data_IF_337005664772
#
_entry.id   IF_337005664772
#
_cell.length_a   1.000
_cell.length_b   1.000
_cell.length_c   1.000
_cell.angle_alpha   90.00
_cell.angle_beta   90.00
_cell.angle_gamma   90.00
#
_symmetry.space_group_name_H-M   'P 1'
#
loop_
_entity.id
_entity.type
_entity.pdbx_description
1 polymer ?
#
# COMPACT_ATOMS: atom_id res chain seq x y z
N UNK A 1 5.99 25.10 22.27
CA UNK A 1 7.34 24.36 21.20
C UNK A 1 7.80 26.08 20.62
N UNK A 2 8.91 26.63 20.81
CA UNK A 2 8.99 27.19 19.58
C UNK A 2 9.14 26.98 18.12
N UNK A 3 8.76 27.67 17.29
CA UNK A 3 8.80 27.55 15.79
C UNK A 3 9.69 27.06 15.06
N UNK A 4 11.13 27.32 15.97
CA UNK A 4 12.10 26.91 15.67
C UNK A 4 12.78 25.22 15.73
N UNK A 5 11.70 24.63 16.74
CA UNK A 5 11.99 23.35 17.55
C UNK A 5 11.20 22.24 16.67
N UNK A 6 10.43 23.06 15.19
CA UNK A 6 9.60 22.12 14.90
C UNK A 6 9.95 21.59 13.58
N UNK A 7 9.94 20.33 13.18
CA UNK A 7 10.39 19.75 11.70
C UNK A 7 8.97 19.22 10.94
N UNK A 8 8.83 20.08 10.04
CA UNK A 8 8.02 19.24 9.15
C UNK A 8 7.79 18.15 8.66
N UNK A 9 6.92 16.89 8.74
CA UNK A 9 6.57 15.95 8.24
C UNK A 9 6.56 15.96 6.67
N UNK A 10 7.08 15.37 5.42
CA UNK A 10 6.01 15.68 4.69
C UNK A 10 5.17 14.25 4.09
N UNK A 11 4.17 13.67 5.20
CA UNK A 11 3.69 12.64 5.32
C UNK A 11 2.52 12.43 3.53
N UNK A 12 2.33 13.31 2.58
CA UNK A 12 1.58 13.02 1.69
C UNK A 12 2.08 12.91 0.15
N UNK A 13 3.17 11.98 0.07
CA UNK A 13 4.08 12.20 -0.73
C UNK A 13 3.00 11.16 -2.00
N UNK A 14 2.55 11.65 -3.08
CA UNK A 14 2.49 10.61 -4.90
C UNK A 14 3.56 10.08 -5.30
N UNK A 15 3.61 8.94 -5.55
CA UNK A 15 4.64 8.18 -6.13
C UNK A 15 4.59 7.66 -7.25
N UNK A 16 5.36 7.63 -7.83
CA UNK A 16 5.21 6.35 -9.07
C UNK A 16 3.61 5.54 -9.21
N UNK A 17 3.67 4.96 -8.09
CA UNK A 17 2.08 4.50 -8.02
C UNK A 17 0.93 5.03 -7.86
N UNK A 18 0.95 6.09 -7.48
CA UNK A 18 -0.41 7.17 -8.35
C UNK A 18 -0.31 7.21 -9.93
N UNK A 19 -0.52 6.00 -10.71
CA UNK A 19 -1.37 6.27 -12.01
C UNK A 19 -1.28 7.52 -12.28
N UNK A 20 -0.56 8.41 -13.03
CA UNK A 20 -1.31 9.52 -13.86
C UNK A 20 -1.59 10.42 -13.34
N UNK A 21 -0.62 10.58 -11.84
CA UNK A 21 -0.67 11.76 -11.14
C UNK A 21 0.10 12.00 -10.57
N UNK A 22 1.08 10.92 -9.68
CA UNK A 22 2.04 11.38 -8.72
C UNK A 22 3.41 10.69 -9.80
N UNK A 23 4.65 11.78 -9.50
CA UNK A 23 5.78 11.40 -10.45
C UNK A 23 7.07 11.22 -9.91
N UNK A 24 6.54 11.40 -8.46
CA UNK A 24 7.97 10.95 -7.33
C UNK A 24 8.19 9.07 -7.83
N UNK A 25 9.54 9.07 -7.98
CA UNK A 25 10.18 7.44 -7.37
C UNK A 25 10.57 7.63 -6.24
N UNK A 26 10.23 6.29 -5.91
CA UNK A 26 10.75 6.23 -4.26
C UNK A 26 12.23 5.47 -4.21
N UNK A 27 13.13 5.60 -5.20
CA UNK A 27 14.43 5.25 -5.29
C UNK A 27 15.60 6.35 -5.49
N UNK A 28 14.93 7.37 -5.92
CA UNK A 28 15.19 8.88 -5.93
C UNK A 28 14.81 9.20 -4.48
N UNK A 29 13.51 9.64 -4.36
CA UNK A 29 13.21 10.01 -3.12
C UNK A 29 13.76 9.36 -1.81
N UNK A 30 14.26 8.65 -1.77
CA UNK A 30 15.20 7.97 -0.56
C UNK A 30 16.64 8.80 -0.53
N UNK A 31 17.29 8.54 -2.09
CA UNK A 31 18.34 9.09 -2.08
C UNK A 31 18.33 10.60 -1.66
N UNK A 32 17.20 11.41 -2.22
CA UNK A 32 17.20 12.77 -1.81
C UNK A 32 16.78 13.08 -0.42
N UNK A 33 16.05 12.16 0.45
CA UNK A 33 16.06 12.34 1.83
C UNK A 33 16.95 11.90 2.67
N UNK A 34 18.02 11.14 1.84
CA UNK A 34 19.40 11.22 3.16
C UNK A 34 20.37 12.38 2.63
N UNK A 35 20.34 12.96 1.64
CA UNK A 35 21.33 14.14 1.26
C UNK A 35 20.62 15.00 2.13
N UNK A 36 19.24 15.39 2.32
CA UNK A 36 18.57 16.44 3.28
C UNK A 36 17.96 16.53 4.31
N UNK A 37 18.69 15.14 5.00
CA UNK A 37 18.28 14.64 6.15
C UNK A 37 17.30 14.68 7.00
N UNK A 38 15.72 14.00 6.11
CA UNK A 38 14.96 14.11 6.61
C UNK A 38 14.54 12.90 7.53
N UNK A 39 13.86 13.36 8.64
CA UNK A 39 13.62 12.16 9.86
C UNK A 39 12.23 11.27 9.62
N UNK A 40 11.50 11.79 8.49
CA UNK A 40 10.30 11.06 7.98
C UNK A 40 10.09 11.47 7.29
N UNK A 41 9.14 10.39 6.19
CA UNK A 41 8.31 10.85 4.76
C UNK A 41 7.50 10.43 4.74
N UNK A 42 6.25 10.51 4.33
CA UNK A 42 5.04 9.25 4.12
C UNK A 42 4.59 9.48 3.09
N UNK A 43 4.05 8.33 2.07
CA UNK A 43 3.22 7.95 1.26
C UNK A 43 1.86 7.95 1.57
N UNK A 44 0.88 8.87 0.40
CA UNK A 44 -0.26 8.53 0.13
C UNK A 44 -0.81 8.38 -1.06
N UNK A 45 -0.04 7.38 -2.03
CA UNK A 45 -0.68 7.06 -3.30
C UNK A 45 -2.26 6.75 -3.81
N UNK A 46 -2.61 7.53 -4.42
CA UNK A 46 -3.98 7.59 -5.12
C UNK A 46 -4.57 6.43 -5.20
N UNK A 47 -5.89 5.86 -4.68
CA UNK A 47 -7.12 5.01 -4.42
C UNK A 47 -6.14 3.62 -4.26
N UNK A 48 -4.55 3.56 -4.35
CA UNK A 48 -3.97 2.22 -3.97
C UNK A 48 -2.77 2.25 -2.85
N UNK A 49 -2.17 1.19 -2.12
CA UNK A 49 -1.11 0.86 -1.51
C UNK A 49 0.11 0.32 -2.23
N UNK A 50 0.20 0.25 -3.41
CA UNK A 50 1.03 -0.78 -4.04
C UNK A 50 2.51 -0.64 -3.80
N UNK A 51 2.86 1.00 -3.96
CA UNK A 51 3.92 1.52 -3.27
C UNK A 51 4.82 1.24 -2.02
N UNK A 52 3.50 0.91 -1.16
CA UNK A 52 3.89 1.02 0.42
C UNK A 52 4.63 0.12 1.00
N UNK A 53 5.11 -1.22 0.45
CA UNK A 53 5.90 -2.28 1.03
C UNK A 53 7.73 -1.52 0.41
N UNK A 54 7.24 -1.13 -1.10
CA UNK A 54 9.00 -0.69 -1.58
C UNK A 54 9.20 0.98 -0.93
N UNK A 55 8.23 1.38 -0.25
CA UNK A 55 8.73 2.92 0.31
C UNK A 55 9.35 2.61 1.80
N UNK A 56 8.05 1.56 2.54
CA UNK A 56 8.54 1.00 3.70
C UNK A 56 10.28 0.36 3.52
N UNK A 57 10.38 -0.21 2.56
CA UNK A 57 11.71 -0.80 2.97
C UNK A 57 13.31 0.48 2.43
N UNK A 58 12.44 1.01 1.23
CA UNK A 58 13.68 1.86 0.60
C UNK A 58 13.88 3.16 1.63
N UNK A 59 13.10 3.78 2.37
CA UNK A 59 13.14 4.94 3.45
C UNK A 59 14.17 3.99 4.77
N UNK A 60 13.59 3.29 4.96
CA UNK A 60 13.74 2.80 6.12
C UNK A 60 15.62 2.17 5.80
N UNK A 61 16.14 1.76 4.77
CA UNK A 61 16.94 1.55 4.68
C UNK A 61 18.12 2.82 4.59
N UNK A 62 17.98 4.16 4.15
CA UNK A 62 18.89 5.46 4.10
C UNK A 62 18.32 6.06 5.81
N UNK A 63 17.58 5.02 6.76
CA UNK A 63 17.87 5.29 8.35
C UNK A 63 16.41 6.46 8.24
N UNK A 64 15.64 6.54 7.22
CA UNK A 64 14.06 7.66 7.41
C UNK A 64 13.10 6.55 7.77
N UNK A 65 12.28 7.47 8.77
CA UNK A 65 10.95 6.92 9.00
C UNK A 65 9.92 6.88 8.35
N UNK A 66 9.30 5.66 7.83
CA UNK A 66 8.24 5.71 6.50
C UNK A 66 6.54 6.06 7.16
N UNK A 67 6.13 6.84 7.10
CA UNK A 67 4.63 6.91 6.93
C UNK A 67 3.60 6.62 6.11
N UNK A 68 2.63 5.37 6.54
CA UNK A 68 2.18 4.91 5.57
C UNK A 68 0.88 5.16 5.44
N UNK A 69 0.38 6.01 4.30
CA UNK A 69 -1.02 6.41 4.32
C UNK A 69 -1.65 6.05 2.47
N UNK A 70 -2.68 6.60 2.31
CA UNK A 70 -3.44 6.68 1.19
C UNK A 70 -4.48 7.06 1.11
N UNK A 71 -4.92 7.65 -0.57
CA UNK A 71 -5.79 8.95 -1.08
C UNK A 71 -7.03 7.81 -1.17
N UNK A 72 -8.33 7.16 -0.69
CA UNK A 72 -9.07 6.48 -1.26
C UNK A 72 -10.30 7.36 -1.15
N UNK A 73 -10.83 7.30 -2.71
CA UNK A 73 -12.31 7.45 -2.95
C UNK A 73 -13.23 7.17 -2.02
N UNK A 74 -13.99 7.93 -1.14
CA UNK A 74 -15.00 7.85 -0.02
C UNK A 74 -16.17 8.76 -1.03
N UNK A 75 -17.26 7.75 -0.97
CA UNK A 75 -18.93 7.91 -1.32
C UNK A 75 -19.87 8.49 -0.54
N UNK A 76 -20.57 9.42 -0.19
CA UNK A 76 -21.50 10.13 0.39
C UNK A 76 -22.48 10.97 -0.56
N UNK A 77 -24.18 10.42 0.07
CA UNK A 77 -24.83 11.39 -0.58
C UNK A 77 -24.99 11.49 -2.28
N UNK A 78 -24.49 10.35 -2.78
CA UNK A 78 -24.32 10.24 -4.27
C UNK A 78 -22.81 10.98 -5.08
N UNK A 79 -21.69 11.57 -3.80
CA UNK A 79 -20.67 12.51 -4.38
C UNK A 79 -19.36 11.83 -4.04
N UNK A 80 -18.48 11.36 -4.54
CA UNK A 80 -17.15 11.06 -4.74
C UNK A 80 -16.33 11.78 -4.69
N UNK A 81 -15.27 11.54 -3.70
CA UNK A 81 -14.18 12.08 -4.05
C UNK A 81 -13.11 11.56 -2.91
N UNK A 82 -11.79 11.67 -3.03
CA UNK A 82 -10.78 11.62 -2.05
C UNK A 82 -10.77 11.25 -0.53
N UNK A 83 -10.17 10.83 0.20
CA UNK A 83 -10.06 11.10 1.58
C UNK A 83 -8.81 10.98 1.48
N UNK A 84 -7.74 11.22 2.54
CA UNK A 84 -6.53 10.99 3.03
C UNK A 84 -6.63 10.34 4.27
N UNK A 85 -6.04 8.83 4.46
CA UNK A 85 -6.29 8.04 6.03
C UNK A 85 -4.71 7.82 5.72
N UNK A 86 -4.32 8.09 6.95
CA UNK A 86 -2.96 7.37 7.41
C UNK A 86 -3.06 6.25 8.58
N UNK A 87 -1.97 5.12 8.09
CA UNK A 87 -2.20 4.11 9.33
C UNK A 87 -1.02 4.70 10.46
N UNK A 88 -2.16 4.76 11.69
CA UNK A 88 -1.10 4.81 13.17
C UNK A 88 -0.01 3.65 13.66
N UNK A 89 -1.06 2.61 13.46
CA UNK A 89 -0.16 1.29 14.12
C UNK A 89 -0.41 0.25 12.95
N UNK A 90 -0.02 -1.35 13.58
CA UNK A 90 -0.74 -2.41 12.63
C UNK A 90 -2.38 -2.56 12.31
N UNK A 91 -2.95 -2.49 13.04
CA UNK A 91 -4.05 -2.04 13.01
C UNK A 91 -5.16 -1.50 12.03
N UNK A 92 -4.26 -0.33 12.16
CA UNK A 92 -4.44 0.74 11.18
C UNK A 92 -4.39 0.54 9.81
N UNK A 93 -2.97 -0.24 9.16
CA UNK A 93 -2.28 -0.68 7.76
C UNK A 93 -2.82 -1.77 7.59
N UNK A 94 -3.59 -2.83 8.28
CA UNK A 94 -4.60 -3.89 8.12
C UNK A 94 -5.75 -2.91 7.51
N UNK A 95 -6.57 -2.10 8.15
CA UNK A 95 -7.86 -1.28 7.95
C UNK A 95 -7.34 -0.75 6.78
N UNK A 96 -6.44 -0.15 6.13
CA UNK A 96 -6.16 0.39 4.75
C UNK A 96 -6.26 -0.36 3.88
N UNK A 97 -4.98 -1.82 4.19
CA UNK A 97 -5.50 -2.72 3.14
C UNK A 97 -6.50 -2.94 2.58
N UNK A 98 -7.68 -3.34 3.52
CA UNK A 98 -9.14 -3.90 4.14
C UNK A 98 -9.84 -2.81 2.68
N UNK A 99 -9.55 -1.87 3.40
CA UNK A 99 -10.40 -0.56 2.56
C UNK A 99 -10.14 -0.45 0.88
N UNK A 100 -8.90 -0.06 0.41
CA UNK A 100 -8.30 -0.28 -1.01
C UNK A 100 -8.67 -1.47 -1.81
N UNK A 101 -8.88 -2.69 -1.22
CA UNK A 101 -9.27 -3.95 -1.38
C UNK A 101 -10.65 -3.86 -1.68
N UNK A 102 -11.20 -3.03 -0.72
CA UNK A 102 -13.00 -3.48 -1.15
C UNK A 102 -13.43 -1.92 -1.79
N UNK A 103 -12.26 -0.85 -2.32
CA UNK A 103 -13.20 0.09 -2.93
C UNK A 103 -12.81 -0.12 -4.66
N UNK A 104 -12.11 -1.87 -5.22
CA UNK A 104 -12.23 -2.00 -6.16
C UNK A 104 -12.96 -3.43 -5.99
N UNK A 105 -12.91 -4.15 -5.14
CA UNK A 105 -14.09 -5.22 -4.97
C UNK A 105 -15.57 -5.02 -4.98
N UNK A 106 -15.70 -4.78 -4.00
CA UNK A 106 -17.19 -4.18 -4.28
C UNK A 106 -18.36 -3.37 -4.99
N UNK A 107 -17.37 -3.46 -6.09
CA UNK A 107 -18.10 -1.86 -7.02
C UNK A 107 -18.70 -2.70 -7.92
N UNK A 108 -18.92 -2.38 -9.13
CA UNK A 108 -19.41 -2.30 -10.12
C UNK A 108 -17.58 -1.70 -11.27
N UNK A 109 -17.58 -2.93 -12.11
CA UNK A 109 -16.50 -2.17 -13.07
C UNK A 109 -16.80 -0.93 -13.81
N UNK A 110 -17.80 -0.25 -13.69
CA UNK A 110 -17.87 0.77 -14.70
C UNK A 110 -17.55 1.89 -13.87
N UNK A 111 -17.99 2.04 -12.41
CA UNK A 111 -17.94 2.60 -11.21
C UNK A 111 -16.63 3.54 -10.79
N UNK A 112 -16.09 4.69 -10.58
CA UNK A 112 -14.95 4.59 -9.78
C UNK A 112 -14.84 4.27 -8.81
N UNK A 113 -13.32 3.53 -8.40
CA UNK A 113 -13.02 2.71 -7.01
C UNK A 113 -13.27 4.01 -6.23
N UNK A 114 -14.37 3.55 -5.20
CA UNK A 114 -15.11 4.01 -3.56
C UNK A 114 -15.15 3.19 -2.51
N UNK A 115 -14.99 3.71 -1.49
CA UNK A 115 -15.30 2.93 -0.44
C UNK A 115 -16.63 3.91 0.15
N UNK A 116 -17.71 3.05 0.79
CA UNK A 116 -18.95 3.73 1.17
C UNK A 116 -17.95 4.91 2.44
N UNK A 117 -19.14 5.72 3.00
CA UNK A 117 -18.59 6.35 4.34
C UNK A 117 -19.22 5.57 5.39
N UNK A 118 -19.71 3.93 5.20
CA UNK A 118 -20.00 3.39 6.01
C UNK A 118 -18.69 2.76 5.99
N UNK A 119 -18.21 2.04 5.28
CA UNK A 119 -16.91 1.02 5.48
C UNK A 119 -15.95 1.66 6.11
N UNK A 120 -15.53 2.90 5.88
CA UNK A 120 -14.21 4.26 6.92
C UNK A 120 -15.08 4.19 7.68
N UNK A 121 -16.14 4.02 8.26
CA UNK A 121 -16.47 3.70 9.74
C UNK A 121 -16.02 2.66 10.36
N UNK A 122 -16.64 1.42 9.71
CA UNK A 122 -16.46 0.12 10.13
C UNK A 122 -14.97 -0.36 9.97
N UNK A 123 -14.10 0.38 9.58
CA UNK A 123 -12.45 0.01 9.32
C UNK A 123 -11.62 0.90 9.74
N UNK A 124 -12.00 1.81 10.78
CA UNK A 124 -11.40 3.10 11.29
C UNK A 124 -10.47 2.76 12.77
N UNK A 125 -10.44 1.79 13.02
CA UNK A 125 -9.18 1.56 14.71
C UNK A 125 -7.49 1.57 13.31
N UNK A 126 -7.15 2.43 14.28
CA UNK A 126 -6.01 3.00 13.92
C UNK A 126 -5.17 4.03 12.73
N UNK A 127 -6.22 3.86 12.19
CA UNK A 127 -6.10 5.35 11.33
C UNK A 127 -6.37 6.73 11.76
N UNK A 128 -5.75 7.41 11.26
CA UNK A 128 -5.59 9.25 10.93
C UNK A 128 -6.84 9.29 9.61
N UNK A 129 -7.81 10.34 9.83
CA UNK A 129 -8.58 10.39 8.30
C UNK A 129 -8.17 12.38 8.34
N UNK A 130 -8.08 12.63 7.61
CA UNK A 130 -7.58 13.97 7.11
C UNK A 130 -8.67 14.49 5.97
N UNK A 131 -9.39 15.63 6.54
CA UNK A 131 -10.86 16.51 5.82
C UNK A 131 -9.98 17.99 5.16
N UNK A 132 -9.89 17.77 3.99
CA UNK A 132 -9.64 18.67 3.40
C UNK A 132 -8.88 18.71 1.75
N UNK A 133 -7.66 20.10 1.66
CA UNK A 133 -7.29 20.12 0.45
C UNK A 133 -7.80 19.98 -0.62
N UNK A 134 -7.61 20.71 -1.71
CA UNK A 134 -7.94 20.58 -3.13
C UNK A 134 -8.47 19.78 -4.04
N UNK A 135 -9.27 19.01 -4.59
CA UNK A 135 -9.74 18.13 -5.39
C UNK A 135 -10.23 17.15 -4.90
N UNK A 136 -10.47 16.84 -3.45
CA UNK A 136 -11.24 16.24 -2.40
C UNK A 136 -12.91 15.88 -2.17
N UNK A 137 -13.06 15.00 -1.51
CA UNK A 137 -14.42 14.89 -1.46
C UNK A 137 -15.05 16.31 -0.34
N UNK A 138 -13.65 16.46 0.40
CA UNK A 138 -14.26 17.63 1.34
C UNK A 138 -14.38 19.01 0.35
N UNK A 139 -13.26 19.05 -0.67
CA UNK A 139 -13.44 20.59 -1.55
C UNK A 139 -14.49 20.39 -2.48
N UNK A 140 -15.38 18.99 -2.77
CA UNK A 140 -16.56 19.35 -3.44
C UNK A 140 -17.53 19.45 -2.87
N UNK A 141 -18.04 18.95 -1.14
CA UNK A 141 -18.60 19.34 -0.61
C UNK A 141 -18.98 20.86 -0.15
N UNK A 142 -17.97 21.56 -0.06
CA UNK A 142 -17.72 22.91 0.51
C UNK A 142 -18.01 23.62 -0.22
N UNK A 143 -17.38 23.33 -1.71
CA UNK A 143 -17.48 24.40 -3.27
C UNK A 143 -19.08 24.20 -3.72
N UNK A 144 -19.30 23.46 -3.76
CA UNK A 144 -21.04 22.88 -4.29
C UNK A 144 -22.08 23.26 -2.82
N UNK A 145 -21.79 24.53 -1.88
CA UNK A 145 -22.53 24.15 -0.62
C UNK A 145 -23.42 23.35 -0.08
N UNK A 146 -22.61 22.12 0.07
CA UNK A 146 -23.73 20.81 0.67
C UNK A 146 -23.03 21.11 2.30
N UNK A 147 -22.57 21.98 2.67
CA UNK A 147 -22.17 22.41 4.07
C UNK A 147 -23.15 21.21 5.16
N UNK A 148 -24.53 21.15 5.01
CA UNK A 148 -24.78 19.76 5.87
C UNK A 148 -24.82 18.82 6.08
N UNK A 149 -23.95 18.48 4.38
CA UNK A 149 -23.60 16.88 4.48
C UNK A 149 -22.04 16.48 4.97
N UNK A 150 -21.46 18.07 4.75
CA UNK A 150 -19.78 17.93 5.35
C UNK A 150 -20.08 17.73 6.46
N UNK A 151 -21.26 18.66 7.70
CA UNK A 151 -21.15 18.29 9.07
C UNK A 151 -21.58 17.79 9.88
N UNK A 152 -22.60 16.58 9.09
CA UNK A 152 -22.94 15.32 9.26
C UNK A 152 -22.19 14.48 9.02
N UNK A 153 -21.51 14.49 8.21
CA UNK A 153 -20.40 13.69 7.88
C UNK A 153 -18.88 13.89 9.12
N UNK A 154 -18.34 15.09 9.17
CA UNK A 154 -17.57 15.41 10.87
C UNK A 154 -18.22 14.51 11.71
N UNK A 155 -19.88 15.14 12.18
CA UNK A 155 -20.05 14.30 13.41
C UNK A 155 -19.90 12.65 13.43
N UNK A 156 -20.30 11.96 12.36
CA UNK A 156 -20.31 10.45 12.28
C UNK A 156 -19.16 10.45 12.47
N UNK A 157 -18.07 10.77 11.62
CA UNK A 157 -16.54 10.54 11.24
C UNK A 157 -15.70 10.86 12.99
N UNK A 158 -16.39 11.70 13.56
CA UNK A 158 -15.98 12.57 15.19
C UNK A 158 -15.53 11.43 16.40
N UNK A 159 -17.12 10.65 15.96
CA UNK A 159 -17.86 9.62 16.71
C UNK A 159 -16.69 8.47 16.45
N UNK A 160 -16.27 8.56 15.59
CA UNK A 160 -15.47 7.03 15.74
C UNK A 160 -14.14 7.77 15.60
N UNK A 161 -13.32 8.73 15.02
CA UNK A 161 -11.97 9.03 14.57
C UNK A 161 -11.24 9.80 16.27
N UNK A 162 -12.83 10.26 16.79
CA UNK A 162 -12.05 11.16 17.73
C UNK A 162 -10.88 11.92 17.36
N UNK A 163 -9.42 11.86 17.98
CA UNK A 163 -8.51 12.35 18.35
C UNK A 163 -7.68 11.96 16.95
N UNK A 164 -8.12 11.27 16.43
CA UNK A 164 -7.29 11.09 15.24
C UNK A 164 -8.20 11.59 13.52
N UNK A 165 -9.16 12.09 14.25
CA UNK A 165 -9.70 13.56 12.58
C UNK A 165 -8.71 14.45 13.18
N UNK A 166 -8.62 14.80 11.55
CA UNK A 166 -8.02 16.41 11.45
C UNK A 166 -8.89 17.26 10.20
N UNK A 167 -8.75 18.22 10.22
CA UNK A 167 -8.70 19.14 9.23
C UNK A 167 -7.87 19.44 8.48
N UNK A 168 -7.26 19.54 7.29
CA UNK A 168 -6.32 19.27 6.24
C UNK A 168 -6.23 20.49 6.11
N UNK A 169 -5.33 21.70 5.68
CA UNK A 169 -4.92 23.28 5.52
C UNK A 169 -3.95 22.71 4.88
N UNK A 170 -3.92 23.25 3.36
CA UNK A 170 -3.22 23.14 2.06
C UNK A 170 -2.79 24.15 1.48
N UNK A 171 -1.47 24.85 0.99
CA UNK A 171 -1.44 25.98 0.38
C UNK A 171 -0.28 26.41 -0.69
N UNK A 172 -0.92 25.63 -2.06
CA UNK A 172 -0.50 25.63 -3.32
C UNK A 172 -1.08 26.72 -4.52
N UNK A 173 -1.65 27.75 -3.57
CA UNK A 173 -2.09 28.96 -4.25
C UNK A 173 -2.80 28.43 -5.86
N UNK A 174 -3.75 27.61 -5.38
CA UNK A 174 -4.86 26.96 -6.19
C UNK A 174 -6.17 27.87 -5.98
N UNK A 175 -7.15 27.62 -7.22
CA UNK A 175 -8.04 28.05 -7.02
C UNK A 175 -9.23 27.57 -6.39
N UNK A 176 -9.45 28.10 -5.14
CA UNK A 176 -10.67 27.96 -3.87
C UNK A 176 -9.72 27.70 -2.48
N UNK A 177 -8.34 27.32 -2.60
CA UNK A 177 -7.76 27.42 -1.46
C UNK A 177 -8.52 28.06 -0.07
N UNK A 178 -8.27 29.66 -0.66
CA UNK A 178 -8.56 30.25 0.78
C UNK A 178 -10.20 30.15 0.97
N UNK A 179 -10.84 29.16 0.38
CA UNK A 179 -12.11 29.42 0.49
C UNK A 179 -12.39 28.18 1.21
N UNK A 180 -12.15 27.24 0.54
CA UNK A 180 -11.70 26.00 1.61
C UNK A 180 -11.30 26.27 3.17
N UNK A 181 -9.80 26.75 3.01
CA UNK A 181 -9.02 26.89 4.24
C UNK A 181 -9.78 27.98 5.32
N UNK A 182 -10.60 28.78 5.12
CA UNK A 182 -11.89 29.57 5.44
C UNK A 182 -12.64 28.85 6.05
N UNK A 183 -13.11 28.23 5.64
CA UNK A 183 -14.23 27.13 6.01
C UNK A 183 -14.19 26.06 6.59
N UNK A 184 -12.92 25.50 6.64
CA UNK A 184 -12.54 24.19 7.61
C UNK A 184 -11.70 25.24 8.90
N UNK A 185 -11.27 26.17 9.07
CA UNK A 185 -10.91 26.92 10.56
C UNK A 185 -12.05 27.68 10.64
N UNK A 186 -12.84 28.08 10.40
CA UNK A 186 -13.91 28.66 11.19
C UNK A 186 -14.53 27.26 11.57
N UNK A 187 -14.76 26.40 11.17
CA UNK A 187 -15.53 25.07 11.83
C UNK A 187 -14.52 23.98 12.74
N UNK A 188 -13.28 24.45 12.59
CA UNK A 188 -12.34 23.72 13.56
C UNK A 188 -12.59 24.25 15.03
N UNK A 189 -13.07 25.22 15.41
CA UNK A 189 -13.96 25.13 16.32
C UNK A 189 -14.98 25.56 17.14
N UNK A 190 -15.95 24.98 16.33
CA UNK A 190 -17.57 24.99 16.84
C UNK A 190 -17.37 23.79 16.63
N UNK A 191 -16.37 22.83 15.76
CA UNK A 191 -16.80 21.39 15.91
C UNK A 191 -15.72 20.59 16.77
N UNK A 192 -14.83 21.52 17.14
CA UNK A 192 -13.46 20.34 17.91
C UNK A 192 -12.69 19.65 17.45
N UNK A 193 -12.27 20.16 16.15
CA UNK A 193 -11.58 19.58 15.14
C UNK A 193 -10.46 20.00 15.21
N UNK A 194 -9.01 19.20 15.26
CA UNK A 194 -7.96 19.81 15.12
C UNK A 194 -7.74 19.63 13.50
N UNK A 195 -6.61 21.13 13.56
CA UNK A 195 -6.27 21.62 12.28
C UNK A 195 -4.70 20.44 11.94
N UNK A 196 -4.36 20.68 10.78
CA UNK A 196 -3.15 19.96 10.67
C UNK A 196 -2.35 20.64 9.21
N UNK A 197 -0.95 21.17 9.17
CA UNK A 197 -0.71 21.31 7.89
C UNK A 197 -0.29 20.19 7.05
N UNK A 198 -0.58 20.28 5.63
CA UNK A 198 0.51 19.32 4.65
C UNK A 198 0.61 20.14 3.75
N UNK A 199 1.24 18.86 2.68
CA UNK A 199 1.96 19.67 1.53
C UNK A 199 1.51 18.15 0.27
N UNK A 200 0.88 18.65 -0.45
CA UNK A 200 0.42 17.09 -1.62
C UNK A 200 1.83 17.41 -2.62
N UNK A 201 2.50 16.32 -2.73
CA UNK A 201 3.39 16.53 -2.85
C UNK A 201 3.51 15.31 -4.15
N UNK A 202 3.56 15.79 -5.41
CA UNK A 202 3.61 15.06 -6.66
C UNK A 202 5.37 14.70 -7.53
N UNK A 203 5.88 15.91 -7.30
CA UNK A 203 7.23 15.66 -7.68
C UNK A 203 8.52 16.38 -6.52
N UNK A 204 9.77 16.24 -6.77
CA UNK A 204 10.76 16.53 -5.88
C UNK A 204 10.94 17.58 -5.86
N UNK A 205 11.51 18.45 -7.06
CA UNK A 205 11.90 19.50 -7.46
C UNK A 205 11.04 20.44 -8.61
N UNK A 206 10.51 21.54 -7.69
CA UNK A 206 10.01 22.85 -8.30
C UNK A 206 9.26 22.84 -10.07
N UNK A 207 11.14 22.74 -10.22
CA UNK A 207 11.01 22.80 -11.84
C UNK A 207 10.89 21.33 -12.38
N UNK A 208 10.23 20.12 -12.40
CA UNK A 208 9.49 19.31 -12.68
C UNK A 208 8.31 19.65 -13.14
N UNK A 209 7.84 20.52 -12.64
CA UNK A 209 6.54 21.32 -12.65
C UNK A 209 5.55 20.49 -14.23
N UNK A 210 6.22 21.08 -15.55
CA UNK A 210 6.09 21.40 -16.30
C UNK A 210 5.78 20.02 -17.70
N UNK A 211 7.22 19.28 -16.59
CA UNK A 211 6.52 17.43 -17.35
C UNK A 211 5.95 17.04 -16.34
N UNK A 212 5.25 17.43 -15.34
CA UNK A 212 4.49 16.66 -14.57
C UNK A 212 3.14 17.02 -15.22
N UNK A 213 2.95 18.19 -15.57
CA UNK A 213 1.63 18.84 -16.09
C UNK A 213 1.30 17.83 -17.47
N UNK A 214 2.23 17.73 -18.04
CA UNK A 214 2.26 16.75 -19.27
C UNK A 214 1.68 15.84 -19.07
N UNK A 215 2.40 15.05 -17.96
CA UNK A 215 2.38 13.82 -17.53
C UNK A 215 0.72 13.56 -17.08
N UNK A 216 0.38 14.24 -16.26
CA UNK A 216 -1.15 14.44 -15.90
C UNK A 216 -2.48 14.32 -17.14
N UNK A 217 -1.78 15.05 -18.20
CA UNK A 217 -2.99 15.14 -19.26
C UNK A 217 -2.92 13.88 -20.03
N UNK A 218 -1.82 12.99 -19.88
CA UNK A 218 -1.86 11.81 -20.21
C UNK A 218 -3.13 10.90 -19.46
N UNK A 219 -2.75 10.87 -18.18
CA UNK A 219 -4.42 10.71 -17.70
C UNK A 219 -5.71 10.45 -18.26
N UNK A 220 -6.06 12.32 -18.06
CA UNK A 220 -7.18 12.45 -18.61
C UNK A 220 -7.42 12.46 -20.14
N UNK A 221 -6.18 11.80 -20.61
CA UNK A 221 -6.78 12.31 -22.09
C UNK A 221 -6.89 13.83 -22.98
N UNK A 222 -6.15 14.50 -22.15
CA UNK A 222 -6.29 15.69 -22.64
C UNK A 222 -4.72 16.10 -23.52
N UNK A 223 -4.96 17.83 -23.76
CA UNK A 223 -3.50 18.28 -24.48
C UNK A 223 -3.41 19.73 -23.36
N UNK A 224 -2.23 19.92 -23.11
CA UNK A 224 -1.62 20.88 -22.36
C UNK A 224 -2.53 22.01 -22.55
N UNK A 225 -2.99 22.57 -23.75
CA UNK A 225 -3.46 23.31 -24.03
C UNK A 225 -5.25 23.76 -23.74
N UNK A 226 -5.56 22.84 -23.78
CA UNK A 226 -7.06 22.44 -23.14
C UNK A 226 -7.63 23.17 -21.73
N UNK A 227 -7.94 24.30 -21.86
CA UNK A 227 -7.84 25.25 -20.50
C UNK A 227 -9.25 24.72 -19.39
N UNK A 228 -9.76 23.84 -20.10
CA UNK A 228 -11.07 22.87 -19.21
C UNK A 228 -10.37 21.83 -18.03
N UNK A 229 -9.25 21.18 -18.68
CA UNK A 229 -8.64 20.18 -17.79
C UNK A 229 -8.34 20.52 -16.79
N UNK A 230 -8.16 19.52 -15.85
CA UNK A 230 -7.45 19.66 -14.38
C UNK A 230 -5.98 19.91 -14.51
N UNK A 231 -5.55 21.01 -13.67
CA UNK A 231 -4.25 21.20 -14.20
C UNK A 231 -3.60 21.48 -12.10
N UNK A 232 -2.33 21.42 -11.98
CA UNK A 232 -1.71 21.73 -10.79
C UNK A 232 -0.76 22.73 -10.77
N UNK A 233 -0.72 23.61 -10.35
CA UNK A 233 0.00 25.09 -9.72
C UNK A 233 1.79 24.33 -10.17
N UNK A 234 2.39 25.35 -9.65
CA UNK A 234 4.04 24.55 -9.57
C UNK A 234 4.48 24.40 -8.20
N UNK A 235 3.42 24.58 -7.21
CA UNK A 235 3.50 24.41 -6.00
C UNK A 235 3.76 22.92 -4.68
N UNK A 236 3.47 22.00 -5.99
CA UNK A 236 3.30 20.51 -5.83
C UNK A 236 4.84 19.78 -5.56
N UNK A 237 5.79 20.79 -5.33
CA UNK A 237 7.33 19.79 -4.75
C UNK A 237 7.63 19.56 -3.15
N UNK A 238 8.29 19.21 -3.31
CA UNK A 238 8.66 18.51 -2.13
C UNK A 238 10.06 20.03 -0.90
N UNK A 239 8.44 20.72 -1.04
CA UNK A 239 9.22 22.04 -0.06
C UNK A 239 10.17 21.27 1.11
N UNK A 240 11.39 22.46 1.55
CA UNK A 240 12.35 22.32 2.30
C UNK A 240 11.59 22.50 4.24
N UNK A 241 11.85 22.78 5.18
CA UNK A 241 11.02 22.91 6.32
C UNK A 241 11.32 24.23 6.81
N UNK A 242 11.97 25.17 5.72
CA UNK A 242 11.89 26.32 6.25
C UNK A 242 10.49 27.16 5.52
N UNK A 243 10.70 26.75 4.32
CA UNK A 243 9.43 26.79 3.35
C UNK A 243 8.17 26.65 3.62
N UNK A 244 7.89 25.09 4.67
CA UNK A 244 6.97 25.40 5.24
C UNK A 244 6.47 25.99 6.42
N UNK A 245 7.88 25.90 7.38
CA UNK A 245 7.47 26.98 8.60
C UNK A 245 7.32 28.22 8.59
N UNK A 246 7.65 28.94 6.96
CA UNK A 246 7.27 30.14 6.67
C UNK A 246 5.76 30.49 6.27
N UNK A 247 5.47 29.20 5.32
CA UNK A 247 3.99 29.13 5.15
C UNK A 247 3.10 28.82 5.95
N UNK A 248 3.06 28.70 6.83
CA UNK A 248 1.99 28.44 8.15
C UNK A 248 2.25 29.51 9.30
N UNK A 249 3.36 30.15 9.18
CA UNK A 249 3.80 30.79 10.39
C UNK A 249 2.56 31.49 11.04
N UNK A 250 1.43 31.99 10.80
CA UNK A 250 -0.15 31.96 11.08
C UNK A 250 -0.83 31.15 11.88
N UNK A 251 -0.65 29.83 11.32
CA UNK A 251 -1.32 28.74 12.06
C UNK A 251 -0.41 27.75 12.53
N UNK A 252 -0.04 28.00 13.74
CA UNK A 252 1.34 27.52 14.44
C UNK A 252 0.81 26.05 15.07
N UNK A 253 -0.54 26.10 15.64
CA UNK A 253 -1.32 24.80 16.12
C UNK A 253 -1.20 23.79 15.03
N UNK A 254 -1.15 24.23 13.79
CA UNK A 254 -1.39 22.86 12.21
C UNK A 254 -0.23 22.56 11.50
N UNK A 255 1.13 23.31 12.22
CA UNK A 255 2.79 22.91 12.34
C UNK A 255 3.33 21.81 13.65
N UNK A 256 2.44 22.05 14.75
CA UNK A 256 2.37 21.26 15.41
C UNK A 256 1.37 19.77 15.65
N UNK A 257 0.75 20.14 15.03
CA UNK A 257 0.00 18.79 14.57
C UNK A 257 0.64 17.94 13.95
N UNK A 258 0.99 18.34 12.67
CA UNK A 258 2.05 18.14 11.29
C UNK A 258 3.48 17.24 12.51
N UNK A 259 4.17 18.11 13.09
CA UNK A 259 5.27 17.44 13.91
C UNK A 259 5.27 16.40 14.33
N UNK A 260 4.10 16.46 15.12
CA UNK A 260 3.51 15.58 16.44
C UNK A 260 3.41 14.01 15.59
N UNK A 261 2.79 14.36 14.37
CA UNK A 261 2.37 13.13 13.47
C UNK A 261 3.33 11.56 13.57
N UNK A 262 4.67 11.74 13.03
CA UNK A 262 5.70 10.80 13.17
C UNK A 262 5.80 9.85 14.56
N UNK A 263 5.86 10.53 15.68
CA UNK A 263 5.60 9.70 16.69
C UNK A 263 4.44 9.31 16.99
N UNK A 264 3.29 9.51 16.35
CA UNK A 264 1.97 8.42 16.93
C UNK A 264 2.14 7.54 15.71
N UNK A 265 2.46 7.84 14.42
CA UNK A 265 2.58 6.14 13.50
C UNK A 265 3.73 5.54 13.05
N UNK A 266 4.02 4.52 14.11
CA UNK A 266 4.68 3.57 15.00
C UNK A 266 4.80 2.42 13.62
N UNK A 267 4.10 1.97 12.71
CA UNK A 267 3.93 0.84 12.11
C UNK A 267 4.28 0.77 10.76
N UNK A 268 5.08 0.45 10.51
CA UNK A 268 6.10 0.24 8.37
C UNK A 268 5.87 -1.21 7.97
N UNK A 269 5.33 -1.37 6.57
CA UNK A 269 5.31 -2.61 6.22
C UNK A 269 6.09 -3.60 6.44
N UNK A 270 6.86 -5.09 6.42
CA UNK A 270 7.56 -5.71 6.46
C UNK A 270 7.43 -6.78 5.40
N UNK A 271 8.60 -7.01 4.94
CA UNK A 271 8.45 -8.24 3.96
C UNK A 271 8.41 -9.55 5.33
N UNK A 272 7.10 -10.67 4.46
CA UNK A 272 6.98 -11.20 5.56
C UNK A 272 7.33 -12.64 4.46
N UNK A 273 7.67 -13.71 5.41
CA UNK A 273 8.48 -14.69 5.01
C UNK A 273 7.14 -15.58 4.19
N UNK A 274 7.42 -16.56 3.27
CA UNK A 274 6.38 -16.98 2.57
C UNK A 274 5.37 -17.83 3.76
N UNK A 275 4.10 -17.54 3.16
CA UNK A 275 3.07 -18.09 4.16
C UNK A 275 2.74 -19.53 3.02
N UNK A 276 3.08 -20.59 3.28
CA UNK A 276 2.38 -21.65 2.28
C UNK A 276 1.41 -21.87 2.87
N UNK A 277 0.44 -22.15 1.93
CA UNK A 277 -0.84 -22.91 1.96
C UNK A 277 -0.82 -24.43 3.47
N UNK A 278 -2.09 -24.72 4.03
CA UNK A 278 -1.96 -25.88 4.31
C UNK A 278 -2.25 -26.69 3.50
N UNK A 279 -1.55 -27.96 3.30
CA UNK A 279 -2.07 -28.41 2.44
C UNK A 279 -2.95 -29.88 3.18
N UNK A 280 -4.42 -29.85 2.78
CA UNK A 280 -5.72 -30.48 3.49
C UNK A 280 -5.99 -31.78 2.21
N UNK A 281 -5.12 -32.44 2.15
CA UNK A 281 -5.91 -33.82 1.34
C UNK A 281 -7.35 -34.11 2.45
N UNK A 282 -8.28 -34.58 1.44
CA UNK A 282 -9.74 -34.55 1.82
C UNK A 282 -9.73 -36.15 2.96
N UNK A 283 -8.57 -36.91 2.66
CA UNK A 283 -8.53 -38.34 3.63
C UNK A 283 -7.62 -38.30 4.88
N UNK A 284 -7.02 -36.97 5.42
CA UNK A 284 -5.90 -37.15 5.78
C UNK A 284 -6.39 -35.97 7.19
N UNK A 285 -7.44 -36.73 8.38
CA UNK A 285 -6.93 -36.95 9.32
C UNK A 285 -5.73 -36.70 9.60
N UNK A 286 -5.18 -35.95 10.69
CA UNK A 286 -3.86 -35.89 11.37
C UNK A 286 -2.30 -36.60 10.64
N UNK A 287 -2.39 -36.85 9.39
CA UNK A 287 -1.25 -37.40 9.05
C UNK A 287 -0.28 -36.18 8.53
N UNK A 288 0.98 -36.12 9.60
CA UNK A 288 1.83 -35.04 9.10
C UNK A 288 2.11 -34.83 7.94
N UNK A 289 2.10 -33.58 7.15
CA UNK A 289 2.64 -33.03 5.40
C UNK A 289 4.29 -33.71 5.08
N UNK A 290 5.18 -33.91 6.12
CA UNK A 290 6.20 -34.16 6.23
C UNK A 290 6.21 -36.30 5.83
N UNK A 291 5.45 -36.85 6.38
CA UNK A 291 5.37 -38.27 6.22
C UNK A 291 4.66 -38.34 4.65
N UNK A 292 3.23 -37.74 4.31
CA UNK A 292 2.86 -37.66 2.95
C UNK A 292 3.44 -37.28 2.17
N UNK A 293 4.79 -36.45 2.03
CA UNK A 293 5.55 -36.21 1.20
C UNK A 293 6.51 -37.19 0.73
N UNK A 294 7.02 -38.17 2.11
CA UNK A 294 7.85 -38.92 1.42
C UNK A 294 7.33 -40.36 1.48
N UNK A 295 6.02 -40.38 1.90
CA UNK A 295 5.50 -41.57 0.88
C UNK A 295 5.08 -41.50 -0.66
N UNK A 296 4.67 -40.20 -0.92
CA UNK A 296 4.69 -39.92 -2.48
C UNK A 296 5.99 -40.03 -3.59
N UNK A 297 6.80 -39.10 -2.50
CA UNK A 297 8.37 -38.85 -3.14
C UNK A 297 8.71 -40.75 -3.65
N UNK A 298 8.52 -41.71 -2.55
CA UNK A 298 9.20 -42.98 -2.67
C UNK A 298 8.35 -44.11 -3.79
N UNK A 299 7.11 -43.88 -3.74
CA UNK A 299 6.07 -44.16 -4.88
C UNK A 299 6.58 -43.90 -5.93
N UNK A 300 6.42 -42.53 -6.29
CA UNK A 300 7.23 -41.52 -7.88
C UNK A 300 8.76 -42.29 -8.04
N UNK A 301 9.67 -42.41 -6.99
CA UNK A 301 10.96 -43.22 -7.13
C UNK A 301 10.31 -44.61 -7.45
N UNK A 302 10.35 -45.88 -7.20
CA UNK A 302 9.70 -47.27 -7.56
C UNK A 302 9.15 -47.04 -8.64
N UNK A 303 8.15 -45.96 -9.53
CA UNK A 303 7.82 -45.98 -10.30
C UNK A 303 8.76 -45.54 -11.23
N UNK A 304 9.77 -44.44 -11.40
CA UNK A 304 10.63 -43.90 -12.01
C UNK A 304 12.13 -44.42 -12.48
N UNK A 305 12.14 -45.75 -11.61
CA UNK A 305 12.88 -46.48 -11.20
C UNK A 305 12.57 -47.48 -12.23
N UNK A 306 11.49 -48.13 -11.91
CA UNK A 306 11.23 -49.41 -12.90
C UNK A 306 10.92 -48.67 -14.38
N UNK A 307 10.37 -48.31 -14.56
CA UNK A 307 9.78 -47.56 -16.29
C UNK A 307 11.14 -46.65 -16.89
N UNK A 308 12.13 -46.34 -15.70
CA UNK A 308 12.95 -45.64 -17.00
C UNK A 308 14.56 -45.86 -16.74
N UNK A 309 14.81 -46.33 -15.25
CA UNK A 309 16.11 -46.72 -15.17
C UNK A 309 16.76 -48.00 -15.14
N UNK A 310 15.96 -48.74 -14.45
CA UNK A 310 16.14 -50.39 -14.01
C UNK A 310 15.76 -51.01 -15.56
N UNK A 311 15.19 -49.80 -16.57
CA UNK A 311 14.27 -50.75 -17.92
C UNK A 311 15.19 -51.77 -18.35
N UNK A 312 16.95 -51.36 -18.79
CA UNK A 312 17.95 -51.78 -19.87
C UNK A 312 19.13 -52.28 -18.83
N UNK A 313 18.75 -52.82 -17.47
CA UNK A 313 19.79 -53.13 -16.65
C UNK A 313 19.21 -55.00 -16.36
N UNK A 314 20.28 -56.20 -16.46
CA UNK A 314 19.70 -56.92 -16.50
C UNK A 314 20.35 -57.62 -15.25
N UNK A 315 21.91 -56.69 -14.52
CA UNK A 315 22.69 -57.50 -13.61
C UNK A 315 21.87 -57.26 -12.05
N UNK A 316 21.59 -58.10 -11.31
CA UNK A 316 21.08 -58.08 -10.13
C UNK A 316 21.84 -57.17 -8.95
N UNK A 317 23.06 -57.23 -9.19
CA UNK A 317 24.41 -56.71 -8.41
C UNK A 317 23.99 -55.29 -9.26
N UNK A 318 24.28 -54.47 -10.09
CA UNK A 318 23.84 -53.57 -10.95
C UNK A 318 22.45 -52.62 -10.80
N UNK A 319 21.65 -53.41 -10.60
CA UNK A 319 20.42 -53.31 -9.82
C UNK A 319 20.19 -52.72 -8.35
N UNK A 320 20.35 -53.69 -7.60
CA UNK A 320 20.81 -53.16 -5.88
C UNK A 320 21.52 -52.08 -5.96
N UNK A 321 22.79 -51.87 -6.11
CA UNK A 321 23.55 -50.36 -6.15
C UNK A 321 23.11 -49.31 -6.92
N UNK A 322 22.30 -48.95 -8.08
CA UNK A 322 21.64 -48.31 -8.75
C UNK A 322 20.22 -47.81 -7.85
N UNK A 323 19.62 -48.64 -6.88
CA UNK A 323 18.44 -48.55 -6.35
C UNK A 323 19.26 -47.86 -4.80
N UNK A 324 19.99 -48.05 -4.42
CA UNK A 324 20.64 -47.54 -3.36
C UNK A 324 21.23 -46.05 -3.17
N UNK A 325 21.61 -46.30 -4.80
CA UNK A 325 22.48 -44.54 -5.09
C UNK A 325 20.93 -43.82 -4.58
N UNK A 326 19.90 -43.59 -5.73
CA UNK A 326 18.67 -42.99 -5.77
C UNK A 326 17.96 -42.67 -4.26
N UNK A 327 17.76 -43.76 -3.71
CA UNK A 327 16.77 -44.10 -2.16
C UNK A 327 17.62 -43.47 -1.28
N UNK A 328 18.98 -43.41 -1.29
CA UNK A 328 19.75 -42.12 -0.37
C UNK A 328 19.75 -41.15 -0.77
N UNK A 329 19.62 -40.60 -2.08
CA UNK A 329 19.15 -39.40 -2.34
C UNK A 329 18.44 -39.11 -2.24
N UNK A 330 17.19 -39.38 -2.52
CA UNK A 330 15.83 -39.26 -1.81
C UNK A 330 15.59 -39.04 -0.50
N UNK A 331 16.15 -39.59 0.09
CA UNK A 331 16.09 -39.87 1.50
C UNK A 331 16.76 -38.27 2.71
N UNK A 332 17.80 -38.14 1.79
CA UNK A 332 18.64 -37.40 1.95
C UNK A 332 18.25 -35.48 1.76
N UNK A 333 17.42 -35.58 0.42
CA UNK A 333 16.25 -34.60 -0.03
C UNK A 333 14.99 -34.29 0.88
N UNK A 334 14.63 -34.97 0.97
CA UNK A 334 13.24 -35.07 2.05
C UNK A 334 13.41 -34.33 3.12
N UNK A 335 14.77 -35.02 3.94
CA UNK A 335 15.02 -34.88 5.27
C UNK A 335 15.03 -33.43 4.93
N UNK A 336 16.29 -33.03 4.50
CA UNK A 336 16.38 -31.51 4.17
C UNK A 336 15.04 -30.29 3.64
N UNK A 337 13.93 -31.09 3.06
CA UNK A 337 12.94 -30.35 2.48
C UNK A 337 12.00 -30.01 4.14
N UNK A 338 12.06 -31.30 4.40
CA UNK A 338 11.43 -31.30 6.05
C UNK A 338 12.05 -30.69 6.98
N UNK A 339 13.26 -30.41 7.10
CA UNK A 339 13.98 -29.53 8.15
C UNK A 339 13.86 -27.67 7.66
N UNK A 340 14.10 -27.92 6.53
CA UNK A 340 13.51 -26.34 6.08
C UNK A 340 11.88 -25.90 6.04
N UNK A 341 11.07 -26.95 6.30
CA UNK A 341 9.83 -26.73 6.21
C UNK A 341 8.86 -26.45 5.03
N UNK A 342 9.87 -27.03 3.95
CA UNK A 342 8.86 -26.79 2.30
C UNK A 342 8.02 -28.02 2.22
N UNK A 343 7.67 -28.85 2.95
CA UNK A 343 7.24 -29.92 2.20
C UNK A 343 5.81 -30.11 1.55
N UNK A 344 4.95 -28.76 2.54
CA UNK A 344 3.30 -28.79 1.82
C UNK A 344 3.79 -28.03 0.37
N UNK A 345 4.91 -26.92 0.44
CA UNK A 345 5.32 -26.39 -1.03
C UNK A 345 5.14 -27.57 -1.99
N UNK A 346 6.57 -28.68 -1.73
CA UNK A 346 6.33 -29.73 -2.76
C UNK A 346 5.29 -30.44 -3.01
N UNK A 347 4.26 -30.65 -2.07
CA UNK A 347 2.74 -31.40 -2.28
C UNK A 347 2.18 -30.31 -2.97
N UNK A 348 1.94 -28.94 -2.97
CA UNK A 348 0.94 -28.38 -3.57
C UNK A 348 1.42 -28.46 -5.20
N UNK A 349 2.66 -28.00 -5.52
CA UNK A 349 3.30 -28.06 -6.66
C UNK A 349 3.14 -29.64 -7.40
N UNK A 350 3.58 -30.73 -6.69
CA UNK A 350 2.66 -31.90 -7.14
C UNK A 350 1.25 -32.25 -7.66
N UNK A 351 0.70 -31.65 -6.82
CA UNK A 351 -0.53 -31.51 -7.22
C UNK A 351 -1.14 -30.94 -7.89
N UNK A 352 -1.39 -29.75 -8.30
CA UNK A 352 -1.93 -28.93 -9.60
C UNK A 352 -1.06 -29.43 -10.84
N UNK A 353 -0.09 -29.79 -10.81
CA UNK A 353 0.81 -30.71 -11.78
C UNK A 353 0.28 -32.26 -12.25
N UNK A 354 0.20 -32.52 -11.36
CA UNK A 354 -1.00 -34.28 -11.85
C UNK A 354 -2.22 -33.75 -11.93
N UNK A 355 -2.91 -32.59 -11.24
CA UNK A 355 -4.28 -32.29 -12.25
C UNK A 355 -3.99 -31.73 -13.10
N UNK A 356 -3.34 -30.87 -13.63
CA UNK A 356 -3.03 -30.50 -15.21
C UNK A 356 -2.97 -31.27 -16.33
N UNK A 357 -2.14 -32.31 -16.15
CA UNK A 357 -1.53 -33.55 -16.67
C UNK A 357 -2.93 -34.22 -16.49
N UNK A 358 -3.75 -34.89 -15.72
CA UNK A 358 -5.09 -35.54 -15.60
C UNK A 358 -6.30 -34.74 -16.74
N UNK A 359 -5.73 -33.61 -16.68
CA UNK A 359 -7.06 -33.03 -17.82
C UNK A 359 -6.86 -32.03 -18.92
N UNK A 360 -5.54 -32.82 -19.28
CA UNK A 360 -5.11 -32.18 -20.77
C UNK A 360 -4.60 -30.95 -20.43
N UNK A 361 -3.78 -30.19 -19.49
CA UNK A 361 -3.79 -29.35 -19.42
C UNK A 361 -2.02 -29.10 -19.53
N UNK A 362 -1.46 -28.64 -20.65
CA UNK A 362 0.73 -28.57 -20.69
C UNK A 362 0.64 -28.25 -20.04
N UNK A 363 1.73 -28.40 -19.41
CA UNK A 363 2.57 -28.10 -18.27
C UNK A 363 3.98 -27.90 -18.82
N UNK A 364 4.63 -26.26 -18.84
CA UNK A 364 5.74 -25.59 -19.85
C UNK A 364 6.89 -26.91 -18.82
N UNK A 365 7.89 -26.89 -19.55
CA UNK A 365 9.67 -27.51 -19.08
C UNK A 365 10.61 -26.27 -18.20
N UNK A 366 9.53 -25.17 -17.53
CA UNK A 366 10.28 -24.66 -16.85
C UNK A 366 10.06 -24.91 -15.61
N UNK A 367 11.38 -24.79 -14.47
CA UNK A 367 11.16 -25.35 -13.85
C UNK A 367 12.10 -24.78 -12.46
N UNK A 368 12.36 -23.61 -12.95
CA UNK A 368 13.49 -23.15 -11.62
C UNK A 368 14.74 -23.61 -11.42
N UNK A 369 15.31 -23.37 -10.35
CA UNK A 369 16.23 -24.40 -9.30
C UNK A 369 15.80 -23.95 -7.48
#
# INVERSE_FOLDING_TARGET
>A
MSLKDITFNHFKIHTQYSICEGAVKIDELAKYAKLSKFLSLGISDSYNLSGALEFSEELSRVGVHPIIGTQLNIKTDNIIGKVSLIAKNEIGYKNLLKLSSKSYLDINATEEPHCSIKDLLDYSNGLFVLLGGNHTLTSKLILNNQDKIFLNNVNKLKSVFKDNLFFEIQRHNEVNEDRIENFLISNSKSLKVPIIASQEVFYIHQDMHEAHDAYICIGQKAYVEDKNRISYSDQHYLKSNEEMLKLFADIPDALENNHNLKYQCIYRPLPSKPLLPNFSSASSTEKNVEIVLHELAQKGLEKRLNEVILKNLTDPKQIAETKKIYLDRLNYEVKMINQMKFSGYFLIVSDYILWAKNNNIPVGPGRGS
#
